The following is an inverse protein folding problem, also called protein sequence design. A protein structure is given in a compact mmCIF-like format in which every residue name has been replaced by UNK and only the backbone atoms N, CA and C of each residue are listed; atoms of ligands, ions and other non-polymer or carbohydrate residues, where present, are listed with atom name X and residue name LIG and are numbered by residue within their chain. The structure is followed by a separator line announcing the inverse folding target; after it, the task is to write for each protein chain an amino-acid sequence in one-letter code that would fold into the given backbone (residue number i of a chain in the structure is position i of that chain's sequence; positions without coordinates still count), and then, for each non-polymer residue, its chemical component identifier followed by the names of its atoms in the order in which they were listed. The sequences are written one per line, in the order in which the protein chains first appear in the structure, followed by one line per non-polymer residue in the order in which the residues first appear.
data_IF_937784218047
#
_entry.id   IF_937784218047
#
_cell.length_a   1.000
_cell.length_b   1.000
_cell.length_c   1.000
_cell.angle_alpha   90.00
_cell.angle_beta   90.00
_cell.angle_gamma   90.00
#
_symmetry.space_group_name_H-M   'P 1'
#
loop_
_entity.id
_entity.type
_entity.pdbx_description
1 polymer ?
#
# COMPACT_ATOMS: atom_id res chain seq x y z
N UNK A 1 19.62 -29.82 -23.49
CA UNK A 1 19.55 -29.59 -21.83
C UNK A 1 18.89 -28.38 -21.65
N UNK A 2 17.36 -28.22 -21.34
CA UNK A 2 16.85 -26.75 -21.16
C UNK A 2 17.09 -26.34 -19.73
N UNK A 3 17.81 -25.19 -20.10
CA UNK A 3 17.97 -24.06 -18.73
C UNK A 3 17.19 -23.19 -19.02
N UNK A 4 15.96 -23.28 -18.41
CA UNK A 4 14.87 -22.08 -18.44
C UNK A 4 15.19 -22.21 -16.53
N UNK A 5 15.21 -20.51 -16.30
CA UNK A 5 14.79 -19.74 -15.06
C UNK A 5 15.90 -18.45 -15.74
N UNK A 6 15.17 -17.69 -16.28
CA UNK A 6 15.52 -15.98 -16.20
C UNK A 6 15.88 -15.60 -14.79
N UNK A 7 16.65 -15.64 -14.46
CA UNK A 7 17.79 -14.63 -13.42
C UNK A 7 16.95 -12.91 -14.39
N UNK A 8 15.97 -12.56 -14.28
CA UNK A 8 15.47 -11.14 -14.32
C UNK A 8 16.00 -10.76 -13.11
N UNK A 9 16.55 -10.11 -13.51
CA UNK A 9 17.27 -8.94 -12.19
C UNK A 9 15.92 -8.09 -11.78
N UNK A 10 15.25 -8.28 -10.90
CA UNK A 10 14.10 -7.52 -10.64
C UNK A 10 14.42 -5.80 -9.99
N UNK A 11 14.70 -5.54 -10.97
CA UNK A 11 14.30 -3.64 -10.93
C UNK A 11 12.63 -4.10 -10.16
N UNK A 12 12.96 -3.49 -8.90
CA UNK A 12 11.39 -3.05 -7.79
C UNK A 12 10.54 -2.82 -8.87
N UNK A 13 9.63 -2.85 -9.90
CA UNK A 13 8.71 -2.60 -10.50
C UNK A 13 7.85 -2.09 -9.62
N UNK A 14 7.78 -0.61 -9.59
CA UNK A 14 7.00 0.49 -8.53
C UNK A 14 5.06 0.29 -8.93
N UNK A 15 4.88 -1.04 -8.31
CA UNK A 15 3.21 -1.51 -8.65
C UNK A 15 2.53 -0.05 -7.65
N UNK A 16 1.71 0.15 -8.69
CA UNK A 16 0.82 1.23 -8.60
C UNK A 16 -0.60 0.33 -8.05
N UNK A 17 -1.04 0.42 -6.76
CA UNK A 17 -2.34 0.11 -6.62
C UNK A 17 -3.43 1.56 -6.88
N UNK A 18 -4.80 0.75 -7.45
CA UNK A 18 -5.93 1.92 -7.31
C UNK A 18 -6.35 1.23 -6.62
N UNK A 19 -7.89 2.71 -6.06
CA UNK A 19 -8.79 2.33 -4.80
C UNK A 19 -9.29 1.07 -4.61
N UNK A 20 -9.47 0.59 -6.22
CA UNK A 20 -9.91 -1.08 -6.26
C UNK A 20 -9.30 -2.10 -5.17
N UNK A 21 -7.99 -2.03 -5.22
CA UNK A 21 -6.86 -3.21 -4.46
C UNK A 21 -6.41 -2.37 -3.29
N UNK A 22 -6.54 -0.81 -2.88
CA UNK A 22 -6.70 -0.10 -1.46
C UNK A 22 -7.91 -0.77 -1.00
N UNK A 23 -9.03 -0.80 -1.53
CA UNK A 23 -9.89 -1.46 -0.58
C UNK A 23 -10.34 -2.94 -0.75
N UNK A 24 -9.87 -3.42 -0.93
CA UNK A 24 -9.67 -4.96 -0.95
C UNK A 24 -8.03 -5.42 -0.31
N UNK A 25 -7.27 -4.99 -0.49
CA UNK A 25 -6.23 -5.09 0.45
C UNK A 25 -6.66 -4.37 1.81
N UNK A 26 -7.13 -3.59 2.38
CA UNK A 26 -7.74 -3.16 3.56
C UNK A 26 -8.90 -4.60 4.28
N UNK A 27 -9.46 -4.66 3.23
CA UNK A 27 -10.97 -5.38 3.79
C UNK A 27 -11.88 -4.25 4.25
N UNK A 28 -11.85 -3.40 3.52
CA UNK A 28 -13.19 -2.54 3.66
C UNK A 28 -13.91 -2.03 2.57
N UNK A 29 -15.12 -1.24 3.07
CA UNK A 29 -15.92 -0.66 1.84
C UNK A 29 -15.31 0.83 1.22
N UNK A 30 -16.04 1.18 0.24
CA UNK A 30 -15.11 2.22 -0.42
C UNK A 30 -15.69 3.58 0.59
N UNK A 31 -16.79 3.40 1.31
CA UNK A 31 -16.99 4.58 1.91
C UNK A 31 -16.55 4.54 3.22
N UNK A 32 -16.04 3.36 3.91
CA UNK A 32 -14.84 3.43 5.09
C UNK A 32 -13.53 3.74 4.58
N UNK A 33 -12.98 3.13 3.11
CA UNK A 33 -12.42 3.73 2.92
C UNK A 33 -11.66 5.63 2.81
N UNK A 34 -13.21 6.20 2.23
CA UNK A 34 -13.17 7.83 2.48
C UNK A 34 -12.57 8.03 3.61
N UNK A 35 -13.52 7.27 4.43
CA UNK A 35 -13.54 8.17 6.05
C UNK A 35 -12.43 7.50 6.83
N UNK A 36 -11.35 6.89 6.60
CA UNK A 36 -10.06 6.45 6.95
C UNK A 36 -9.24 7.01 6.48
N UNK A 37 -9.32 7.76 5.29
CA UNK A 37 -8.31 8.40 4.37
C UNK A 37 -8.78 9.85 4.90
N UNK A 38 -9.97 10.42 5.49
CA UNK A 38 -9.78 11.87 5.75
C UNK A 38 -9.85 12.06 7.63
N UNK A 39 -9.81 11.27 7.78
CA UNK A 39 -9.43 10.68 9.58
C UNK A 39 -7.40 10.38 9.58
N UNK A 40 -7.08 10.12 8.07
CA UNK A 40 -5.39 10.34 8.25
C UNK A 40 -4.88 8.89 8.23
N UNK A 41 -6.02 7.82 8.56
CA UNK A 41 -5.51 6.22 8.21
C UNK A 41 -5.41 5.37 7.27
N UNK A 42 -5.06 6.19 5.90
CA UNK A 42 -4.73 5.63 4.81
C UNK A 42 -3.49 6.79 4.36
N UNK A 43 -2.46 6.36 3.44
CA UNK A 43 -1.51 7.45 3.29
C UNK A 43 -2.70 8.16 1.57
N UNK A 44 -1.80 9.24 1.90
CA UNK A 44 -1.69 10.41 0.76
C UNK A 44 -1.56 9.13 -0.61
N UNK A 45 -2.26 9.32 -2.05
CA UNK A 45 -2.02 8.85 -3.15
C UNK A 45 -0.93 9.63 -3.47
N UNK A 46 -0.07 8.95 -4.48
CA UNK A 46 1.53 9.67 -4.73
C UNK A 46 1.09 10.48 -6.43
N UNK A 47 -0.39 9.96 -7.05
CA UNK A 47 -0.85 10.53 -8.28
C UNK A 47 -2.29 10.31 -8.03
N UNK A 48 -2.98 11.72 -8.28
CA UNK A 48 -4.04 12.46 -8.04
C UNK A 48 -5.15 12.43 -8.41
N UNK A 49 -4.91 12.33 -9.91
CA UNK A 49 -5.84 11.85 -10.93
C UNK A 49 -5.00 10.91 -12.21
N UNK A 50 -5.66 9.78 -12.39
CA UNK A 50 -6.36 8.74 -12.14
C UNK A 50 -5.26 8.54 -10.32
N UNK A 51 -6.44 8.47 -9.56
CA UNK A 51 -5.76 8.34 -7.90
C UNK A 51 -5.55 7.24 -7.89
N UNK A 52 -3.89 7.39 -7.43
CA UNK A 52 -2.72 5.83 -7.38
C UNK A 52 -1.71 5.39 -6.47
N UNK A 53 -1.90 4.81 -5.09
CA UNK A 53 -1.01 4.76 -4.52
C UNK A 53 0.17 3.65 -4.77
N UNK A 54 1.36 4.16 -4.23
CA UNK A 54 2.96 3.05 -4.67
C UNK A 54 2.97 2.02 -3.43
N UNK A 55 2.57 0.66 -3.50
CA UNK A 55 2.32 -0.46 -2.75
C UNK A 55 3.69 -0.40 -1.90
N UNK A 56 4.56 -0.19 -1.92
CA UNK A 56 5.58 0.20 -0.89
C UNK A 56 5.39 1.57 0.04
N UNK A 57 5.29 2.70 -0.62
CA UNK A 57 4.50 3.45 0.28
C UNK A 57 3.48 3.08 1.55
N UNK A 58 2.49 2.51 0.61
CA UNK A 58 1.02 1.65 1.65
C UNK A 58 1.70 0.70 2.51
N UNK A 59 2.99 -0.15 2.63
CA UNK A 59 3.23 -1.15 3.62
C UNK A 59 4.09 -0.54 4.58
N UNK A 60 5.05 0.57 4.16
CA UNK A 60 5.99 1.32 5.21
C UNK A 60 4.77 2.44 6.08
N UNK A 61 3.77 2.84 5.25
CA UNK A 61 2.26 3.52 6.44
C UNK A 61 2.09 2.63 7.41
N UNK A 62 1.90 1.26 7.00
CA UNK A 62 1.02 0.59 8.10
C UNK A 62 2.19 -0.21 9.07
N UNK A 63 3.30 -0.60 8.56
CA UNK A 63 4.65 -1.25 9.03
C UNK A 63 5.20 -0.05 10.40
N UNK A 64 5.08 1.22 9.88
CA UNK A 64 4.81 2.67 10.91
C UNK A 64 3.85 2.68 11.86
N UNK A 65 2.67 2.60 11.76
CA UNK A 65 1.56 2.76 12.64
C UNK A 65 1.80 1.23 13.64
N UNK A 66 2.04 0.19 13.23
CA UNK A 66 2.27 -0.79 13.78
C UNK A 66 2.92 -0.97 15.11
N UNK A 67 4.52 0.10 14.51
CA UNK A 67 5.62 -0.07 15.25
C UNK A 67 5.49 1.62 16.25
N UNK A 68 4.70 2.39 16.05
CA UNK A 68 4.12 3.04 16.79
C UNK A 68 2.77 2.89 18.16
N UNK A 69 2.07 2.03 17.45
CA UNK A 69 1.35 1.37 18.69
C UNK A 69 2.23 0.15 19.41
N UNK A 70 3.14 -0.32 19.38
CA UNK A 70 3.65 -1.42 19.77
C UNK A 70 5.04 -0.21 21.13
N UNK A 71 5.25 0.80 20.70
CA UNK A 71 6.11 1.25 21.35
C UNK A 71 4.91 2.37 22.46
N UNK A 72 3.83 2.03 22.36
CA UNK A 72 2.84 3.26 23.50
C UNK A 72 2.00 2.61 24.26
N UNK A 73 2.75 1.01 24.61
CA UNK A 73 2.35 0.54 25.76
C UNK A 73 3.79 0.31 26.85
N UNK A 74 3.77 1.57 27.57
CA UNK A 74 3.92 1.42 29.07
C UNK A 74 3.07 2.84 30.26
#
# INVERSE_FOLDING_TARGET
MNIESDQSTAAKEKEFLKINDMIEKLGVTRTQFWRMRKAGEVPPPVIRNPQMWLASQVKEFYERRAKEEDAGTL
#
